data_IF_125677050705
#
_entry.id   IF_125677050705
#
_cell.length_a   1.000
_cell.length_b   1.000
_cell.length_c   1.000
_cell.angle_alpha   90.00
_cell.angle_beta   90.00
_cell.angle_gamma   90.00
#
_symmetry.space_group_name_H-M   'P 1'
#
loop_
_entity.id
_entity.type
_entity.pdbx_description
1 polymer ?
#
# COMPACT_ATOMS: atom_id res chain seq x y z
N UNK A 1 24.84 5.00 -4.79
CA UNK A 1 23.41 5.01 -4.14
C UNK A 1 23.85 5.56 -2.77
N UNK A 2 23.66 6.92 -2.29
CA UNK A 2 24.02 7.68 -1.16
C UNK A 2 22.82 7.13 -0.17
N UNK A 3 22.06 6.49 -0.05
CA UNK A 3 21.17 6.35 0.93
C UNK A 3 21.52 4.98 1.14
N UNK A 4 21.61 3.45 0.87
CA UNK A 4 21.98 2.25 1.16
C UNK A 4 22.44 2.50 3.05
N UNK A 5 23.59 3.20 3.29
CA UNK A 5 23.87 3.32 4.90
C UNK A 5 23.04 4.05 5.64
N UNK A 6 22.13 4.80 5.00
CA UNK A 6 20.74 5.00 5.92
C UNK A 6 20.04 4.29 6.10
N UNK A 7 19.60 3.76 5.31
CA UNK A 7 18.70 2.50 5.35
C UNK A 7 18.82 1.48 6.42
N UNK A 8 20.19 0.75 5.87
CA UNK A 8 20.82 0.33 6.96
C UNK A 8 20.54 0.49 8.70
N UNK A 9 20.96 1.24 8.62
CA UNK A 9 21.02 2.25 10.58
C UNK A 9 19.92 2.17 10.81
N UNK A 10 18.34 2.58 9.57
CA UNK A 10 17.11 2.55 10.24
C UNK A 10 16.47 1.09 10.22
N UNK A 11 16.75 0.21 9.71
CA UNK A 11 16.83 -0.77 9.65
C UNK A 11 17.23 -1.77 10.71
N UNK A 12 18.24 -1.23 11.03
CA UNK A 12 19.03 -2.28 12.40
C UNK A 12 18.40 -1.50 13.76
N UNK A 13 17.78 -0.41 13.13
CA UNK A 13 17.08 0.35 14.77
C UNK A 13 15.55 -0.32 15.22
N UNK A 14 14.85 0.05 13.91
CA UNK A 14 13.62 -0.34 13.81
C UNK A 14 13.49 -1.86 13.17
N UNK A 15 13.81 -2.79 12.32
CA UNK A 15 13.28 -3.65 12.12
C UNK A 15 11.72 -3.65 10.97
N UNK A 16 11.58 -2.75 10.45
CA UNK A 16 10.59 -2.37 9.95
C UNK A 16 10.18 -2.34 8.46
N UNK A 17 11.36 -2.58 7.82
CA UNK A 17 11.47 -2.46 6.11
C UNK A 17 11.31 -3.76 5.47
N UNK A 18 10.36 -3.52 4.50
CA UNK A 18 10.65 -4.56 3.47
C UNK A 18 10.69 -3.65 2.45
N UNK A 19 11.76 -4.19 1.55
CA UNK A 19 12.36 -3.61 0.22
C UNK A 19 12.28 -4.74 -0.71
N UNK A 20 12.55 -4.86 -1.97
CA UNK A 20 12.51 -5.74 -3.12
C UNK A 20 13.00 -4.18 -4.29
N UNK A 21 13.76 -5.20 -4.98
CA UNK A 21 14.66 -4.99 -6.34
C UNK A 21 13.86 -4.69 -7.52
N UNK A 22 13.33 -3.13 -7.42
CA UNK A 22 12.66 -2.81 -8.54
C UNK A 22 12.95 -0.99 -8.36
N UNK A 23 12.71 -0.40 -9.11
CA UNK A 23 12.73 1.39 -9.36
C UNK A 23 11.25 1.51 -8.94
N UNK A 24 11.16 2.35 -7.40
CA UNK A 24 10.22 3.00 -6.74
C UNK A 24 10.01 4.24 -7.65
N UNK A 25 8.72 4.03 -8.29
CA UNK A 25 8.06 5.16 -9.09
C UNK A 25 6.39 5.06 -8.54
N UNK A 26 5.49 6.32 -9.42
CA UNK A 26 4.49 6.10 -9.12
C UNK A 26 4.04 5.22 -10.22
N UNK A 27 4.74 4.89 -11.38
CA UNK A 27 4.02 4.11 -12.28
C UNK A 27 4.02 2.48 -11.77
N UNK A 28 4.74 1.96 -11.01
CA UNK A 28 5.31 1.05 -10.19
C UNK A 28 4.62 0.75 -9.06
N UNK A 29 4.02 1.35 -8.48
CA UNK A 29 3.33 1.04 -7.66
C UNK A 29 2.45 -0.08 -7.47
N UNK A 30 1.87 -0.41 -8.36
CA UNK A 30 1.76 -1.82 -8.93
C UNK A 30 2.53 -2.71 -8.49
N UNK A 31 3.80 -2.68 -8.25
CA UNK A 31 4.88 -3.52 -7.71
C UNK A 31 4.90 -3.70 -6.63
N UNK A 32 5.06 -2.38 -6.11
CA UNK A 32 5.06 -2.51 -4.64
C UNK A 32 3.83 -2.76 -3.73
N UNK A 33 2.32 -2.67 -4.38
CA UNK A 33 1.48 -3.37 -3.89
C UNK A 33 1.31 -5.17 -3.75
N UNK A 34 2.11 -5.04 -5.00
CA UNK A 34 1.97 -6.56 -5.26
C UNK A 34 3.02 -7.52 -4.21
N UNK A 35 4.20 -6.92 -4.30
CA UNK A 35 5.26 -6.85 -3.30
C UNK A 35 4.55 -6.92 -1.48
N UNK A 36 3.69 -5.88 -1.59
CA UNK A 36 2.96 -6.33 0.07
C UNK A 36 2.11 -7.32 0.24
N UNK A 37 1.63 -7.94 -1.06
CA UNK A 37 0.31 -8.51 -1.16
C UNK A 37 0.97 -10.28 -0.85
N UNK A 38 2.07 -9.96 -1.62
CA UNK A 38 2.56 -11.64 -1.05
C UNK A 38 3.69 -11.83 -0.09
N UNK A 39 3.85 -10.60 0.84
CA UNK A 39 4.83 -10.58 2.04
C UNK A 39 3.98 -10.82 3.24
N UNK A 40 3.07 -9.95 3.08
CA UNK A 40 1.60 -10.95 3.91
C UNK A 40 1.23 -12.50 3.91
N UNK A 41 1.10 -12.55 2.33
CA UNK A 41 0.53 -14.34 2.51
C UNK A 41 1.58 -14.97 2.84
N UNK A 42 2.87 -14.94 2.70
CA UNK A 42 4.19 -15.32 3.34
C UNK A 42 4.64 -15.66 4.75
N UNK A 43 4.14 -14.55 5.18
CA UNK A 43 4.85 -13.84 6.52
C UNK A 43 3.68 -13.83 8.02
N UNK A 44 2.37 -13.63 6.89
CA UNK A 44 1.49 -13.28 7.74
C UNK A 44 0.33 -13.84 8.29
N UNK A 45 0.23 -15.64 7.80
CA UNK A 45 -0.67 -15.82 7.11
C UNK A 45 -2.16 -15.94 8.57
N UNK A 46 -1.82 -15.81 9.62
CA UNK A 46 -3.09 -15.53 10.46
C UNK A 46 -3.56 -14.11 10.57
N UNK A 47 -2.77 -13.07 9.54
CA UNK A 47 -3.99 -11.74 10.04
C UNK A 47 -5.24 -11.38 9.42
N UNK A 48 -6.01 -11.53 10.21
CA UNK A 48 -7.25 -11.33 10.27
C UNK A 48 -7.70 -10.21 8.98
N UNK A 49 -7.26 -9.09 9.11
CA UNK A 49 -7.08 -7.81 8.04
C UNK A 49 -5.70 -7.30 7.71
N UNK A 50 -5.51 -6.37 6.38
CA UNK A 50 -4.39 -6.01 6.11
C UNK A 50 -4.80 -4.57 5.41
N UNK A 51 -4.44 -3.43 6.13
CA UNK A 51 -4.85 -2.05 5.81
C UNK A 51 -3.28 -1.22 4.57
N UNK A 52 -3.38 -1.18 3.29
CA UNK A 52 -2.63 -0.21 2.92
C UNK A 52 -2.84 1.06 2.78
N UNK A 53 -2.20 1.98 3.22
CA UNK A 53 -1.65 3.38 3.51
C UNK A 53 -0.67 3.99 2.98
N UNK A 54 -0.86 5.22 2.66
CA UNK A 54 0.29 5.98 2.16
C UNK A 54 1.30 7.01 3.27
N UNK A 55 2.15 7.02 2.90
CA UNK A 55 2.61 7.71 4.30
C UNK A 55 2.50 9.14 4.62
N UNK A 56 1.52 9.38 3.65
CA UNK A 56 0.89 10.72 3.96
C UNK A 56 -0.49 11.14 4.03
N UNK A 57 -0.94 10.01 4.58
CA UNK A 57 -2.55 10.10 5.59
C UNK A 57 -2.20 9.61 7.16
N UNK A 58 -3.74 10.15 7.56
CA UNK A 58 -3.95 9.74 8.90
C UNK A 58 -4.37 8.67 9.14
N UNK A 59 -3.87 7.79 10.67
CA UNK A 59 -4.77 6.66 10.58
C UNK A 59 -5.61 6.77 12.02
N UNK A 60 -6.18 6.45 12.28
CA UNK A 60 -7.22 6.37 13.33
C UNK A 60 -7.78 4.85 13.74
N UNK A 61 -6.69 4.11 14.01
CA UNK A 61 -6.85 2.94 13.98
C UNK A 61 -7.99 2.29 15.48
N UNK A 62 -8.52 3.38 16.39
CA UNK A 62 -9.11 2.55 17.43
C UNK A 62 -10.54 2.80 16.52
N UNK A 63 -11.10 3.78 16.13
CA UNK A 63 -12.05 3.83 15.32
C UNK A 63 -12.29 3.07 14.09
N UNK A 64 -11.31 2.58 13.51
CA UNK A 64 -11.44 1.35 12.11
C UNK A 64 -11.74 0.02 13.25
N UNK A 65 -11.01 -0.40 13.80
CA UNK A 65 -11.10 -1.42 14.56
C UNK A 65 -12.61 -1.85 15.39
N UNK A 66 -12.77 -0.52 16.36
CA UNK A 66 -14.17 -0.95 16.80
C UNK A 66 -15.48 -0.52 15.68
N UNK A 67 -15.46 -0.21 14.74
CA UNK A 67 -16.40 0.44 13.72
C UNK A 67 -17.11 -0.24 12.80
N UNK A 68 -15.49 -0.58 12.15
CA UNK A 68 -15.55 -1.63 11.15
C UNK A 68 -15.38 -3.13 10.89
N UNK A 69 -14.23 -3.52 11.65
CA UNK A 69 -13.92 -4.87 12.01
C UNK A 69 -14.01 -5.80 13.09
N UNK A 70 -15.34 -4.80 14.17
CA UNK A 70 -15.89 -5.94 14.47
C UNK A 70 -17.82 -5.84 14.57
N UNK A 71 -18.02 -6.66 14.69
CA UNK A 71 -17.67 -8.39 14.54
C UNK A 71 -16.56 -8.96 13.48
N UNK A 72 -16.12 -9.38 13.89
CA UNK A 72 -15.03 -9.90 12.45
C UNK A 72 -16.04 -10.32 11.33
N UNK A 73 -15.07 -9.31 9.66
CA UNK A 73 -16.39 -9.86 8.76
C UNK A 73 -14.99 -10.93 7.38
N UNK A 74 -15.22 -11.71 7.03
CA UNK A 74 -14.96 -12.23 5.95
C UNK A 74 -15.18 -11.29 4.64
N UNK A 75 -14.07 -11.41 3.70
CA UNK A 75 -14.31 -10.77 2.26
C UNK A 75 -14.18 -9.30 2.58
N UNK A 76 -14.46 -8.64 3.44
CA UNK A 76 -14.06 -7.26 3.48
C UNK A 76 -12.96 -6.72 2.81
N UNK A 77 -13.68 -5.95 1.95
CA UNK A 77 -12.63 -4.39 1.48
C UNK A 77 -13.64 -3.40 1.35
N UNK A 78 -12.94 -2.71 1.78
CA UNK A 78 -13.47 -1.48 2.10
C UNK A 78 -12.52 -0.12 1.95
N UNK A 79 -12.99 1.27 1.85
CA UNK A 79 -12.61 2.31 1.36
C UNK A 79 -13.45 3.33 0.70
N UNK A 80 -12.59 3.96 0.05
CA UNK A 80 -13.51 5.29 -1.18
C UNK A 80 -13.19 4.68 -2.26
N UNK A 81 -14.62 4.31 -2.65
CA UNK A 81 -14.73 3.55 -4.16
C UNK A 81 -14.89 4.15 -4.96
N UNK A 82 -13.62 4.77 -6.00
CA UNK A 82 -13.94 5.56 -7.30
C UNK A 82 -15.01 4.70 -8.37
N UNK A 83 -16.39 5.24 -8.28
CA UNK A 83 -17.19 4.04 -9.42
C UNK A 83 -17.64 4.94 -10.49
N UNK A 84 -17.44 4.31 -12.00
CA UNK A 84 -18.22 4.98 -13.24
C UNK A 84 -16.79 5.92 -13.84
N UNK A 85 -15.75 5.20 -13.16
CA UNK A 85 -14.23 6.23 -13.84
C UNK A 85 -13.80 4.93 -15.27
N UNK A 86 -12.84 5.51 -16.03
CA UNK A 86 -12.79 5.16 -17.04
C UNK A 86 -10.63 5.81 -17.00
N UNK A 87 -9.79 5.53 -17.77
CA UNK A 87 -8.27 5.75 -18.08
C UNK A 87 -8.18 7.82 -18.20
N UNK A 88 -7.62 8.22 -17.40
CA UNK A 88 -7.79 9.90 -17.62
C UNK A 88 -7.11 9.99 -18.86
N UNK A 89 -7.47 11.02 -20.15
CA UNK A 89 -6.52 10.70 -21.47
C UNK A 89 -6.01 11.98 -21.04
N UNK A 90 -6.45 13.00 -20.54
CA UNK A 90 -6.29 14.47 -20.44
C UNK A 90 -4.64 14.55 -19.96
N UNK A 91 -3.59 15.33 -20.86
CA UNK A 91 -2.14 15.02 -20.94
C UNK A 91 -1.97 15.74 -19.62
N UNK A 92 -2.77 16.88 -18.85
CA UNK A 92 -2.94 17.71 -18.21
C UNK A 92 -2.71 17.23 -16.29
N UNK A 93 -2.89 15.96 -16.90
CA UNK A 93 -3.97 14.74 -15.54
C UNK A 93 -2.45 14.31 -14.52
N UNK A 94 -2.12 14.08 -13.51
CA UNK A 94 -1.06 13.48 -13.05
C UNK A 94 -1.34 11.75 -13.45
N UNK A 95 -2.58 11.40 -13.62
CA UNK A 95 -2.48 10.13 -13.78
C UNK A 95 -3.26 9.72 -15.20
N UNK A 96 -2.63 10.83 -16.43
CA UNK A 96 -2.71 10.32 -17.59
C UNK A 96 -2.39 8.90 -18.16
N UNK A 97 -3.69 8.06 -18.89
CA UNK A 97 -3.21 6.82 -19.46
C UNK A 97 -3.46 7.31 -21.14
N UNK A 98 -2.17 7.15 -22.39
CA UNK A 98 -2.22 7.05 -23.47
C UNK A 98 -3.71 6.20 -23.87
N UNK A 99 -3.95 6.29 -25.29
CA UNK A 99 -4.94 5.05 -26.01
C UNK A 99 -3.67 4.25 -26.47
N UNK A 100 -4.05 3.31 -26.71
CA UNK A 100 -3.40 2.05 -27.45
C UNK A 100 -3.01 2.71 -29.07
#
# INVERSE_FOLDING_TARGET
DALGPVLREEDELHGDLLQQDFLDTYNNLTLKTLMGLEWVSRYCPDAAYVMKADHDVFLNPEFLVRRLLLPPRRGLATGHVYRGTGPLRGRAYKWFVPRE
#
